data_IF_493552276722
#
_entry.id   IF_493552276722
#
_cell.length_a   1.000
_cell.length_b   1.000
_cell.length_c   1.000
_cell.angle_alpha   90.00
_cell.angle_beta   90.00
_cell.angle_gamma   90.00
#
_symmetry.space_group_name_H-M   'P 1'
#
loop_
_entity.id
_entity.type
_entity.pdbx_description
1 polymer ?
#
# COMPACT_ATOMS: atom_id res chain seq x y z
N UNK A 1 -17.07 -16.36 9.72
CA UNK A 1 -16.57 -16.45 8.65
C UNK A 1 -15.70 -15.70 7.77
N UNK A 2 -14.54 -15.92 7.24
CA UNK A 2 -13.65 -15.07 6.45
C UNK A 2 -14.57 -14.01 5.57
N UNK A 3 -14.06 -12.81 6.25
CA UNK A 3 -14.78 -11.92 5.19
C UNK A 3 -14.15 -12.07 3.75
N UNK A 4 -14.92 -11.64 3.06
CA UNK A 4 -14.73 -11.47 1.29
C UNK A 4 -13.59 -10.75 0.94
N UNK A 5 -12.57 -11.08 0.34
CA UNK A 5 -11.11 -9.72 -0.05
C UNK A 5 -9.93 -9.19 0.85
N UNK A 6 -9.38 -8.59 0.12
CA UNK A 6 -8.10 -8.17 1.47
C UNK A 6 -8.18 -7.25 1.59
N UNK A 7 -8.46 -6.45 2.98
CA UNK A 7 -8.54 -4.84 3.60
C UNK A 7 -8.48 -5.26 4.87
N UNK A 8 -7.94 -3.90 5.63
CA UNK A 8 -7.83 -3.76 6.88
C UNK A 8 -8.21 -2.30 7.08
N UNK A 9 -8.34 -2.05 8.02
CA UNK A 9 -8.58 -0.18 8.76
C UNK A 9 -7.27 0.35 8.78
N UNK A 10 -7.45 1.60 8.44
CA UNK A 10 -6.36 2.88 8.82
C UNK A 10 -6.71 3.09 10.13
N UNK A 11 -5.36 2.18 10.61
CA UNK A 11 -4.54 2.66 11.80
C UNK A 11 -5.47 2.58 13.09
N UNK A 12 -5.54 3.22 14.21
CA UNK A 12 -6.03 2.36 15.38
C UNK A 12 -7.33 2.89 15.46
N UNK A 13 -8.85 1.78 15.67
CA UNK A 13 -9.84 2.15 15.73
C UNK A 13 -10.49 1.86 16.53
N UNK A 14 -9.60 1.36 17.89
CA UNK A 14 -10.12 1.27 18.74
C UNK A 14 -11.10 0.00 19.09
N UNK A 15 -11.00 -1.07 20.29
CA UNK A 15 -11.45 -2.68 20.99
C UNK A 15 -10.53 -3.22 19.52
N UNK A 16 -11.27 -4.70 19.13
CA UNK A 16 -10.90 -4.91 18.03
C UNK A 16 -10.99 -4.83 16.70
N UNK A 17 -10.02 -4.70 15.90
CA UNK A 17 -9.92 -4.75 14.68
C UNK A 17 -9.89 -5.60 13.48
N UNK A 18 -10.52 -5.85 12.60
CA UNK A 18 -10.17 -7.01 12.03
C UNK A 18 -9.29 -6.66 10.37
N UNK A 19 -8.15 -7.77 10.14
CA UNK A 19 -7.73 -7.73 9.39
C UNK A 19 -8.09 -8.81 8.46
N UNK A 20 -8.96 -8.70 7.29
CA UNK A 20 -9.47 -9.74 6.33
C UNK A 20 -8.57 -10.15 5.15
N UNK A 21 -8.28 -11.55 5.57
CA UNK A 21 -7.61 -12.13 4.30
C UNK A 21 -7.94 -13.80 3.92
N UNK A 22 -8.98 -13.33 2.27
CA UNK A 22 -9.32 -13.99 1.76
C UNK A 22 -8.34 -14.86 1.08
N UNK A 23 -8.71 -16.48 0.90
CA UNK A 23 -7.94 -17.65 0.17
C UNK A 23 -6.59 -16.43 -0.63
N UNK A 24 -7.27 -16.44 -1.62
CA UNK A 24 -6.51 -15.27 -2.71
C UNK A 24 -5.45 -14.40 -2.15
N UNK A 25 -5.64 -13.57 -1.21
CA UNK A 25 -5.03 -12.43 -0.17
C UNK A 25 -3.96 -13.19 0.61
N UNK A 26 -3.40 -14.63 0.67
CA UNK A 26 -2.20 -15.13 1.67
C UNK A 26 -1.18 -15.46 0.71
N UNK A 27 -0.56 -14.24 0.08
CA UNK A 27 0.75 -14.00 -0.51
C UNK A 27 1.78 -12.95 0.61
N UNK A 28 2.68 -12.83 0.81
CA UNK A 28 3.33 -12.46 1.51
C UNK A 28 3.20 -10.54 1.66
N UNK A 29 3.34 -10.09 0.28
CA UNK A 29 2.98 -8.79 0.13
C UNK A 29 1.76 -8.35 0.05
N UNK A 30 0.87 -9.16 -0.02
CA UNK A 30 -0.87 -8.67 0.27
C UNK A 30 -1.13 -8.90 2.00
N UNK A 31 -0.60 -9.63 2.87
CA UNK A 31 -0.43 -9.25 4.22
C UNK A 31 0.34 -8.49 4.83
N UNK A 32 1.41 -8.25 4.02
CA UNK A 32 2.10 -6.52 4.43
C UNK A 32 1.77 -5.17 4.07
N UNK A 33 0.91 -5.37 3.28
CA UNK A 33 -0.11 -4.28 2.47
C UNK A 33 -1.06 -3.68 3.79
N UNK A 34 -2.14 -4.95 3.89
CA UNK A 34 -2.84 -5.04 4.97
C UNK A 34 -2.37 -4.49 6.40
N UNK A 35 -1.62 -5.18 6.66
CA UNK A 35 -0.61 -4.78 8.38
C UNK A 35 -0.15 -3.75 8.01
N UNK A 36 0.17 -2.47 7.05
CA UNK A 36 0.90 -1.56 7.17
C UNK A 36 -0.41 -0.76 7.46
N UNK A 37 -1.67 -0.99 6.68
CA UNK A 37 -3.17 -0.36 6.85
C UNK A 37 -3.41 -0.51 8.34
N UNK A 38 -3.15 -1.22 8.77
CA UNK A 38 -3.41 -1.26 10.77
C UNK A 38 -2.73 -0.78 11.23
N UNK A 39 -1.30 -0.87 10.67
CA UNK A 39 -0.59 0.08 11.46
C UNK A 39 -0.94 2.05 11.14
N UNK A 40 -1.58 2.12 10.15
CA UNK A 40 -1.86 3.73 10.01
C UNK A 40 -1.12 4.26 8.64
N UNK A 41 -0.55 3.34 7.74
CA UNK A 41 -0.25 3.76 6.47
C UNK A 41 -1.53 3.67 5.54
N UNK A 42 -1.68 4.75 4.90
CA UNK A 42 -1.89 4.95 3.47
C UNK A 42 -1.77 4.27 2.13
N UNK A 43 -2.77 4.73 1.34
CA UNK A 43 -2.24 4.11 -0.37
C UNK A 43 -1.04 5.42 -0.70
N UNK A 44 -0.14 5.11 -1.18
CA UNK A 44 1.13 6.31 -1.70
C UNK A 44 0.62 7.11 -2.96
N UNK A 45 -0.50 6.58 -3.74
CA UNK A 45 -1.19 7.21 -4.84
C UNK A 45 -2.48 7.89 -4.62
N UNK A 46 -3.08 7.80 -2.51
CA UNK A 46 -3.63 8.73 -2.82
C UNK A 46 -2.98 10.06 -1.73
N UNK A 47 -1.49 10.28 -1.59
CA UNK A 47 -1.08 11.40 -1.12
C UNK A 47 -1.59 12.86 -2.05
N UNK A 48 -1.45 14.01 -1.01
CA UNK A 48 -2.36 15.08 -1.41
C UNK A 48 -1.21 15.85 -3.00
N UNK A 49 0.01 15.43 -2.89
CA UNK A 49 0.92 15.48 -4.18
C UNK A 49 1.29 14.57 -5.60
N UNK A 50 0.12 13.74 -5.15
CA UNK A 50 0.74 12.63 -5.88
C UNK A 50 0.45 13.08 -7.70
N UNK A 51 -0.16 14.12 -7.70
CA UNK A 51 -0.57 14.83 -9.49
C UNK A 51 0.78 15.10 -9.71
N UNK A 52 2.28 15.33 -8.82
CA UNK A 52 3.19 15.12 -9.46
C UNK A 52 3.94 14.57 -9.89
N UNK A 53 3.55 13.20 -9.67
CA UNK A 53 4.39 11.84 -9.97
C UNK A 53 3.73 10.98 -10.40
N UNK A 54 2.23 10.70 -10.53
CA UNK A 54 1.78 9.87 -11.13
C UNK A 54 0.34 11.15 -12.38
N UNK A 55 -0.38 10.56 -13.01
CA UNK A 55 -1.56 11.19 -13.48
C UNK A 55 -2.53 9.75 -13.67
N UNK A 56 -4.01 10.15 -13.12
CA UNK A 56 -4.95 9.38 -13.00
C UNK A 56 -5.78 9.34 -14.28
N UNK A 57 -6.02 8.31 -14.81
CA UNK A 57 -7.20 8.04 -15.96
C UNK A 57 -8.54 7.68 -15.57
N UNK A 58 -9.48 8.91 -15.21
CA UNK A 58 -10.36 8.72 -14.53
C UNK A 58 -11.34 8.03 -15.81
N UNK A 59 -11.78 8.09 -16.81
CA UNK A 59 -12.29 7.88 -18.10
C UNK A 59 -12.04 6.22 -17.97
N UNK A 60 -10.93 5.49 -17.66
CA UNK A 60 -10.55 4.28 -17.77
C UNK A 60 -11.06 3.86 -16.80
N UNK A 61 -11.52 4.39 -15.23
CA UNK A 61 -11.62 3.55 -14.01
C UNK A 61 -12.95 2.81 -13.99
N UNK A 62 -13.37 1.85 -13.83
CA UNK A 62 -14.48 1.02 -13.50
C UNK A 62 -15.13 2.47 -12.57
N UNK A 63 -16.87 1.76 -13.09
CA UNK A 63 -17.77 2.91 -12.43
C UNK A 63 -17.99 2.57 -11.29
N UNK A 64 -18.17 3.22 -9.98
CA UNK A 64 -17.97 3.15 -8.69
C UNK A 64 -16.61 2.88 -8.48
N UNK A 65 -15.61 2.90 -8.72
CA UNK A 65 -14.47 3.01 -8.35
C UNK A 65 -13.28 4.40 -8.09
N UNK A 66 -14.27 5.32 -8.46
CA UNK A 66 -13.73 6.59 -8.33
C UNK A 66 -12.79 6.90 -7.09
N UNK A 67 -13.72 6.51 -6.20
CA UNK A 67 -13.46 7.20 -4.71
C UNK A 67 -11.87 6.23 -4.02
N UNK A 68 -11.59 5.09 -4.95
CA UNK A 68 -10.13 4.56 -4.38
C UNK A 68 -8.90 5.58 -4.79
N UNK A 69 -9.24 6.28 -5.49
CA UNK A 69 -8.37 7.22 -6.41
C UNK A 69 -8.86 8.66 -5.36
N UNK A 70 -9.47 9.44 -4.99
CA UNK A 70 -9.75 10.31 -3.88
C UNK A 70 -7.96 10.77 -3.54
N UNK A 71 -7.58 11.81 -3.40
CA UNK A 71 -6.74 12.69 -2.81
C UNK A 71 -6.88 12.51 -0.68
N UNK A 72 -6.39 12.06 -0.50
CA UNK A 72 -5.95 12.84 1.05
C UNK A 72 -6.27 14.38 1.44
N UNK A 73 -6.81 14.62 2.33
CA UNK A 73 -6.46 16.08 2.61
C UNK A 73 -4.58 15.85 3.28
N UNK A 74 -4.36 17.33 3.05
CA UNK A 74 -2.80 17.71 3.54
C UNK A 74 -3.09 17.34 5.23
N UNK A 75 -4.53 17.99 5.43
CA UNK A 75 -4.13 17.76 7.15
C UNK A 75 -3.97 16.08 7.59
N UNK A 76 -4.51 15.39 7.17
CA UNK A 76 -5.42 13.60 7.06
C UNK A 76 -3.73 13.05 7.34
N UNK A 77 -3.08 13.25 6.28
CA UNK A 77 -1.47 12.45 6.40
C UNK A 77 -0.06 13.18 6.60
N UNK A 78 0.59 12.87 7.08
CA UNK A 78 1.96 13.31 6.97
C UNK A 78 2.98 12.41 6.01
N UNK A 79 3.12 13.67 4.88
CA UNK A 79 4.13 12.60 3.61
C UNK A 79 5.80 13.69 4.19
N UNK A 80 6.19 13.32 4.56
CA UNK A 80 7.57 14.01 5.05
C UNK A 80 8.83 13.50 3.85
N UNK A 81 8.82 12.12 3.10
CA UNK A 81 9.28 11.54 2.61
C UNK A 81 9.29 11.92 0.70
N UNK A 82 10.14 11.32 0.15
CA UNK A 82 9.63 11.50 -1.47
C UNK A 82 8.71 10.46 -1.63
N UNK A 83 8.25 10.90 -2.97
CA UNK A 83 6.71 9.79 -3.47
C UNK A 83 7.46 8.48 -4.01
N UNK A 84 7.17 7.57 -3.16
CA UNK A 84 7.86 6.33 -4.28
C UNK A 84 6.89 5.57 -4.44
N UNK A 85 7.30 5.49 -5.90
CA UNK A 85 6.48 4.34 -6.66
C UNK A 85 6.68 2.91 -6.19
N UNK A 86 7.60 2.41 -5.72
CA UNK A 86 7.81 0.73 -5.50
C UNK A 86 7.33 0.56 -3.89
N UNK A 87 6.67 1.62 -3.06
CA UNK A 87 6.00 1.45 -2.12
C UNK A 87 4.52 0.08 -2.18
N UNK A 88 5.54 -0.80 -1.06
CA UNK A 88 4.15 -2.05 -0.95
C UNK A 88 2.45 -1.17 -0.96
N UNK A 89 2.25 0.24 -0.40
CA UNK A 89 0.86 0.73 -0.88
C UNK A 89 1.25 1.35 -1.79
N UNK A 90 1.93 1.34 -2.67
CA UNK A 90 1.39 2.32 -4.27
C UNK A 90 0.48 1.06 -5.01
N UNK A 91 -0.77 1.47 -5.46
CA UNK A 91 -1.15 0.62 -6.75
C UNK A 91 -0.42 0.47 -7.81
N UNK A 92 -0.94 -1.18 -8.63
CA UNK A 92 -0.62 -0.97 -10.21
C UNK A 92 -1.28 -0.29 -11.19
N UNK A 93 -0.78 -0.37 -12.13
CA UNK A 93 -0.82 0.77 -13.14
C UNK A 93 -2.35 0.74 -14.04
N UNK A 94 -2.60 -0.62 -13.52
CA UNK A 94 -4.15 -0.79 -13.87
C UNK A 94 -5.13 -1.60 -12.77
N UNK A 95 -5.08 -0.72 -11.86
CA UNK A 95 -5.53 -0.49 -10.74
C UNK A 95 -7.31 -0.36 -10.74
N UNK A 96 -8.37 -0.72 -10.69
CA UNK A 96 -9.87 -0.56 -10.99
C UNK A 96 -9.95 0.09 -12.08
N UNK A 97 -9.27 -0.58 -13.37
CA UNK A 97 -9.44 -0.36 -14.54
C UNK A 97 -10.40 -0.69 -14.87
N UNK A 98 -11.83 -0.06 -16.11
CA UNK A 98 -12.50 -1.19 -16.99
C UNK A 98 -11.83 -2.02 -17.63
N UNK A 99 -12.34 -2.99 -17.90
CA UNK A 99 -11.93 -4.14 -18.99
C UNK A 99 -12.85 -3.74 -20.41
N UNK A 100 -11.28 -3.66 -21.32
CA UNK A 100 -11.58 -3.79 -22.86
C UNK A 100 -12.32 -4.45 -23.32
N UNK A 101 -13.74 -4.46 -24.36
CA UNK A 101 -15.00 -4.97 -24.64
C UNK A 101 -13.94 -5.96 -25.86
N UNK A 102 -12.93 -5.57 -26.37
CA UNK A 102 -12.77 -6.69 -27.02
C UNK A 102 -11.69 -7.48 -27.31
N UNK A 103 -10.58 -7.17 -26.26
CA UNK A 103 -9.39 -7.63 -25.49
C UNK A 103 -9.96 -8.24 -24.15
N UNK A 104 -10.62 -7.95 -23.73
CA UNK A 104 -10.90 -8.50 -22.25
C UNK A 104 -9.78 -7.72 -21.29
N UNK A 105 -8.84 -7.48 -21.81
CA UNK A 105 -8.04 -6.72 -20.59
C UNK A 105 -7.87 -5.36 -20.10
N UNK A 106 -7.96 -5.47 -18.47
CA UNK A 106 -7.89 -4.26 -18.08
C UNK A 106 -7.26 -2.83 -18.33
N UNK A 107 -7.84 -2.00 -18.76
CA UNK A 107 -7.32 -0.76 -18.72
C UNK A 107 -6.48 0.44 -17.99
N UNK A 108 -5.26 0.42 -18.31
CA UNK A 108 -4.27 1.42 -17.47
C UNK A 108 -5.17 2.31 -16.85
N UNK A 109 -5.30 2.76 -15.82
CA UNK A 109 -5.83 3.72 -14.73
C UNK A 109 -4.70 4.96 -13.89
N UNK A 110 -3.35 4.37 -13.76
CA UNK A 110 -2.34 5.30 -13.31
C UNK A 110 -1.09 5.11 -14.43
N UNK A 111 -0.78 6.45 -14.94
CA UNK A 111 0.46 6.71 -15.44
C UNK A 111 1.52 7.32 -14.89
N UNK A 112 2.80 6.97 -14.59
CA UNK A 112 3.71 7.62 -14.05
C UNK A 112 4.22 8.68 -15.03
N UNK A 113 4.46 9.90 -14.03
CA UNK A 113 5.05 10.81 -14.94
C UNK A 113 6.70 11.18 -15.41
N UNK A 114 7.28 10.24 -14.40
CA UNK A 114 8.88 9.60 -14.54
C UNK A 114 8.75 9.28 -15.57
N UNK A 115 9.78 9.21 -16.40
CA UNK A 115 9.84 8.27 -17.97
C UNK A 115 11.00 7.06 -16.90
N UNK A 116 10.53 5.90 -17.45
CA UNK A 116 11.31 4.64 -17.52
C UNK A 116 10.62 3.74 -15.96
N UNK A 117 9.28 4.41 -15.32
CA UNK A 117 8.92 3.44 -14.13
C UNK A 117 7.85 3.07 -14.44
N UNK A 118 7.51 1.62 -14.09
CA UNK A 118 6.67 1.05 -14.62
C UNK A 118 6.03 0.81 -13.07
N UNK A 119 4.33 0.80 -13.38
CA UNK A 119 4.23 0.68 -11.92
C UNK A 119 3.00 -0.99 -11.82
N UNK A 120 3.75 -2.09 -11.36
CA UNK A 120 3.29 -3.13 -11.78
C UNK A 120 3.02 -3.35 -10.07
N UNK A 121 2.59 -4.57 -9.15
CA UNK A 121 2.17 -5.15 -8.33
C UNK A 121 3.89 -4.66 -7.07
N UNK A 122 4.05 -4.29 -6.40
CA UNK A 122 4.97 -4.15 -5.24
C UNK A 122 5.28 -5.45 -4.64
N UNK A 123 5.78 -6.22 -4.76
CA UNK A 123 5.80 -8.00 -4.15
C UNK A 123 6.93 -7.53 -2.59
N UNK A 124 7.35 -6.87 -2.27
CA UNK A 124 7.82 -6.68 -0.96
C UNK A 124 8.10 -4.97 -0.47
N UNK A 125 8.12 -4.85 1.07
CA UNK A 125 8.11 -3.77 1.07
C UNK A 125 9.53 -2.57 0.84
N UNK A 126 9.41 -1.74 0.15
CA UNK A 126 10.35 -0.46 -0.11
C UNK A 126 11.28 -0.23 1.07
N UNK A 127 12.90 0.70 0.79
CA UNK A 127 13.16 1.22 1.89
C UNK A 127 12.42 1.97 2.46
N UNK A 128 11.32 3.03 1.81
CA UNK A 128 11.03 4.18 2.18
C UNK A 128 10.19 3.75 3.58
N UNK A 129 9.22 2.25 2.63
CA UNK A 129 8.31 1.63 3.80
C UNK A 129 8.48 1.31 4.69
N UNK A 130 9.83 1.13 4.72
CA UNK A 130 10.79 0.55 6.53
C UNK A 130 10.83 1.26 6.94
N UNK A 131 11.98 2.19 5.94
CA UNK A 131 12.25 3.75 6.70
C UNK A 131 10.51 4.42 8.02
N UNK A 132 9.82 4.94 7.24
CA UNK A 132 8.20 4.88 7.90
C UNK A 132 7.99 4.26 8.88
N UNK A 133 7.82 3.01 8.93
CA UNK A 133 7.75 2.01 9.99
C UNK A 133 8.40 2.29 11.05
N UNK A 134 9.62 2.76 10.84
CA UNK A 134 10.83 2.29 11.76
C UNK A 134 10.98 3.82 12.84
N UNK A 135 10.50 4.71 11.89
CA UNK A 135 10.20 6.04 12.17
C UNK A 135 8.84 6.66 13.12
N UNK A 136 7.80 5.58 12.73
CA UNK A 136 6.78 5.68 13.40
C UNK A 136 6.58 4.62 15.07
N UNK A 137 7.67 3.67 14.82
CA UNK A 137 7.39 2.56 15.88
C UNK A 137 9.48 3.13 16.36
N UNK A 138 9.33 4.50 16.57
CA UNK A 138 10.33 4.64 17.36
C UNK A 138 11.37 3.99 17.20
N UNK A 139 11.95 2.45 15.97
CA UNK A 139 12.87 2.13 16.26
C UNK A 139 14.22 2.24 16.07
N UNK A 140 15.33 2.33 16.66
CA UNK A 140 16.86 2.19 16.67
C UNK A 140 17.59 1.46 15.42
N UNK A 141 17.24 2.04 14.28
CA UNK A 141 17.93 0.93 13.18
C UNK A 141 19.76 1.06 13.24
N UNK A 142 20.32 0.37 14.22
CA UNK A 142 21.39 -0.35 14.54
C UNK A 142 22.32 -0.80 12.98
N UNK A 143 22.99 0.38 12.38
CA UNK A 143 23.67 0.18 11.41
C UNK A 143 24.73 -1.35 11.46
N UNK A 144 24.32 -2.26 10.95
CA UNK A 144 24.64 -3.80 10.85
C UNK A 144 23.62 -4.62 11.16
N UNK A 145 22.22 -4.81 11.34
CA UNK A 145 21.52 -5.83 11.26
C UNK A 145 20.17 -5.26 10.46
N UNK A 146 20.41 -4.90 9.27
CA UNK A 146 19.83 -4.97 7.83
C UNK A 146 19.86 -6.32 7.05
N UNK A 147 19.95 -7.59 7.88
CA UNK A 147 20.07 -8.95 7.42
C UNK A 147 19.50 -10.28 7.83
N UNK A 148 19.06 -10.08 8.83
CA UNK A 148 18.19 -11.31 8.94
C UNK A 148 16.81 -10.99 9.68
N UNK A 149 16.03 -10.53 10.10
CA UNK A 149 15.16 -9.80 10.84
C UNK A 149 13.88 -9.59 9.84
N UNK A 150 14.17 -8.77 8.77
CA UNK A 150 12.87 -8.29 7.54
C UNK A 150 13.32 -8.97 6.19
N UNK A 151 14.18 -9.76 6.07
CA UNK A 151 14.19 -11.01 5.25
C UNK A 151 13.85 -12.38 4.99
N UNK A 152 13.10 -11.96 6.24
CA UNK A 152 13.14 -13.82 6.98
C UNK A 152 11.76 -13.45 7.73
N UNK A 153 10.98 -12.64 8.42
CA UNK A 153 10.07 -12.13 8.92
C UNK A 153 8.95 -12.69 8.54
N UNK A 154 8.30 -13.95 9.50
CA UNK A 154 6.98 -13.86 8.63
C UNK A 154 5.75 -12.69 9.00
N UNK A 155 4.51 -12.01 8.59
CA UNK A 155 4.14 -11.13 9.46
C UNK A 155 3.32 -11.29 11.24
N UNK A 156 3.51 -12.25 11.08
CA UNK A 156 3.05 -12.98 12.67
C UNK A 156 4.46 -12.92 13.43
N UNK A 157 5.33 -12.81 12.89
CA UNK A 157 6.55 -12.52 13.91
C UNK A 157 7.46 -10.71 14.65
N UNK A 158 5.95 -9.96 13.70
CA UNK A 158 6.49 -8.46 13.76
C UNK A 158 4.95 -8.56 14.95
N UNK A 159 4.02 -8.93 15.13
CA UNK A 159 2.84 -8.76 15.69
C UNK A 159 3.09 -9.03 17.50
N UNK A 160 3.85 -9.80 17.64
CA UNK A 160 4.95 -9.76 19.31
C UNK A 160 5.12 -8.93 19.92
N UNK A 161 5.86 -7.63 19.37
CA UNK A 161 6.33 -6.73 19.40
C UNK A 161 6.20 -5.37 19.70
N UNK A 162 4.61 -5.31 19.37
CA UNK A 162 3.08 -4.08 19.89
C UNK A 162 2.64 -4.27 20.89
N UNK A 163 2.58 -5.12 21.36
CA UNK A 163 2.13 -5.52 22.60
C UNK A 163 3.15 -6.16 24.28
N UNK A 164 3.68 -4.92 24.67
CA UNK A 164 3.88 -5.14 25.71
C UNK A 164 3.97 -3.63 26.56
#
# INVERSE_FOLDING_TARGET
MPLDGCYSYVGKVGGTQVISLAVDCIADYIIWHEVMHAIGFEHEHQRPDRDKFIRVEYINVQQGQLVNFDKLSPHEVDYPDTYDYDSIMHYDSHAFGRKDSSTGARLVTMIPLKKGVILDDNLKMSESDIAKLNRLGNCTVSKGLYSLFLLRASPFDYIEKIGA
#
